data_IF_719278295236
#
_entry.id   IF_719278295236
#
_cell.length_a   1.000
_cell.length_b   1.000
_cell.length_c   1.000
_cell.angle_alpha   90.00
_cell.angle_beta   90.00
_cell.angle_gamma   90.00
#
_symmetry.space_group_name_H-M   'P 1'
#
loop_
_entity.id
_entity.type
_entity.pdbx_description
1 polymer ?
#
# COMPACT_ATOMS: atom_id res chain seq x y z
N UNK A 1 4.98 0.45 -16.39
CA UNK A 1 5.53 -0.34 -15.65
C UNK A 1 7.21 -0.19 -15.33
N UNK A 2 7.55 -0.02 -16.75
CA UNK A 2 9.19 0.07 -16.91
C UNK A 2 9.93 1.15 -15.47
N UNK A 3 9.20 1.96 -14.81
CA UNK A 3 9.85 3.13 -14.12
C UNK A 3 9.85 2.35 -12.41
N UNK A 4 8.56 1.27 -12.36
CA UNK A 4 8.72 0.46 -10.76
C UNK A 4 9.78 -0.31 -10.55
N UNK A 5 10.58 -0.94 -12.04
CA UNK A 5 11.23 -1.90 -12.03
C UNK A 5 12.65 -0.85 -11.73
N UNK A 6 13.02 -0.05 -12.79
CA UNK A 6 14.32 1.09 -12.62
C UNK A 6 15.08 0.57 -11.23
N UNK A 7 16.15 0.60 -11.13
CA UNK A 7 17.14 0.78 -10.46
C UNK A 7 17.08 1.95 -9.22
N UNK A 8 17.19 1.65 -8.29
CA UNK A 8 17.44 3.23 -7.49
C UNK A 8 18.27 3.34 -6.69
N UNK A 9 19.07 4.07 -6.21
CA UNK A 9 20.73 4.07 -5.25
C UNK A 9 19.82 3.12 -3.90
N UNK A 10 20.77 2.55 -3.68
CA UNK A 10 20.45 1.42 -2.08
C UNK A 10 20.79 2.67 -1.04
N UNK A 11 20.04 2.89 -0.03
CA UNK A 11 19.92 3.44 1.09
C UNK A 11 20.68 2.35 2.12
N UNK A 12 21.64 2.75 2.37
CA UNK A 12 22.15 2.72 3.82
C UNK A 12 21.64 2.73 4.98
N UNK A 13 20.46 2.93 5.82
CA UNK A 13 20.68 2.97 6.98
C UNK A 13 20.47 2.35 7.35
N UNK A 14 20.26 2.07 9.02
CA UNK A 14 19.44 1.34 10.09
C UNK A 14 18.40 1.63 10.36
N UNK A 15 17.50 0.81 10.24
CA UNK A 15 15.97 1.26 10.61
C UNK A 15 15.41 0.90 12.13
N UNK A 16 15.21 1.49 13.12
CA UNK A 16 14.68 0.84 13.89
C UNK A 16 13.46 -0.02 13.72
N UNK A 17 13.03 -1.43 14.35
CA UNK A 17 12.14 -2.30 14.35
C UNK A 17 11.36 -2.31 15.08
N UNK A 18 9.82 -1.98 15.33
CA UNK A 18 9.19 -2.36 16.15
C UNK A 18 8.20 -3.56 15.76
N UNK A 19 7.89 -4.45 16.29
CA UNK A 19 7.04 -5.77 16.26
C UNK A 19 5.33 -5.02 17.04
N UNK A 20 4.66 -4.70 16.43
CA UNK A 20 3.00 -4.75 16.88
C UNK A 20 2.57 -6.60 16.81
N UNK A 21 1.99 -6.37 17.63
CA UNK A 21 1.37 -7.99 18.20
C UNK A 21 -0.58 -7.18 17.76
N UNK A 22 -0.62 -7.93 17.44
CA UNK A 22 -2.14 -8.15 16.76
C UNK A 22 -3.03 -8.98 17.56
N UNK A 23 -4.52 -8.44 17.80
CA UNK A 23 -5.45 -9.30 18.79
C UNK A 23 -5.49 -10.44 18.72
N UNK A 24 -5.31 -11.25 17.49
CA UNK A 24 -5.15 -12.56 17.07
C UNK A 24 -3.96 -13.30 17.59
N UNK A 25 -2.71 -12.69 18.00
CA UNK A 25 -1.54 -12.84 18.67
C UNK A 25 -0.47 -12.77 17.41
N UNK A 26 -0.97 -12.60 16.13
CA UNK A 26 -0.02 -12.39 15.17
C UNK A 26 0.76 -11.17 15.08
N UNK A 27 2.09 -10.95 14.74
CA UNK A 27 2.90 -9.93 14.75
C UNK A 27 3.05 -9.09 13.17
N UNK A 28 3.41 -7.82 13.42
CA UNK A 28 4.25 -6.91 11.94
C UNK A 28 4.56 -6.20 12.55
N UNK A 29 5.74 -6.23 11.79
CA UNK A 29 7.24 -5.17 12.02
C UNK A 29 7.15 -3.93 11.10
N UNK A 30 6.97 -2.81 11.91
CA UNK A 30 7.63 -1.31 11.43
C UNK A 30 8.73 -1.19 11.90
N UNK A 31 9.51 -0.73 10.27
CA UNK A 31 11.14 -0.33 10.16
C UNK A 31 10.57 1.33 10.02
N UNK A 32 11.60 1.81 11.37
CA UNK A 32 11.51 3.36 11.29
C UNK A 32 12.38 4.10 10.93
N UNK A 33 12.33 4.70 9.96
CA UNK A 33 13.67 5.78 9.76
C UNK A 33 13.19 6.73 9.88
N UNK A 34 13.79 7.64 11.17
CA UNK A 34 14.25 8.68 12.15
C UNK A 34 14.85 9.53 10.91
N UNK A 35 14.09 10.79 11.65
CA UNK A 35 14.71 12.24 10.51
C UNK A 35 16.26 12.24 11.25
N UNK A 36 17.26 13.05 10.42
CA UNK A 36 18.49 13.75 11.42
C UNK A 36 17.86 14.65 11.89
N UNK A 37 18.09 15.32 13.77
CA UNK A 37 17.59 15.80 14.79
C UNK A 37 17.73 17.45 14.41
N UNK A 38 18.32 17.56 13.50
CA UNK A 38 18.27 19.04 13.16
C UNK A 38 17.42 19.21 12.19
N UNK A 39 16.37 18.78 12.17
CA UNK A 39 15.52 19.24 10.94
C UNK A 39 14.07 18.30 11.33
N UNK A 40 13.84 17.63 12.38
CA UNK A 40 13.12 16.77 12.63
C UNK A 40 11.59 17.34 12.47
N UNK A 41 10.43 17.27 11.92
CA UNK A 41 8.89 17.62 11.83
C UNK A 41 8.32 16.65 12.65
N UNK A 42 7.59 16.77 13.66
CA UNK A 42 6.55 16.36 14.72
C UNK A 42 5.86 15.31 13.62
N UNK A 43 5.76 15.18 12.25
CA UNK A 43 5.21 14.56 11.76
C UNK A 43 5.59 13.28 11.26
N UNK A 44 4.72 11.80 11.24
CA UNK A 44 5.14 10.77 11.30
C UNK A 44 4.56 10.32 9.35
N UNK A 45 4.66 9.08 8.94
CA UNK A 45 4.00 8.47 7.91
C UNK A 45 4.30 7.20 7.74
N UNK A 46 2.87 6.52 7.83
CA UNK A 46 3.24 5.04 7.67
C UNK A 46 2.65 4.79 6.05
N UNK A 47 3.74 3.79 5.71
CA UNK A 47 4.11 3.52 3.93
C UNK A 47 3.17 1.83 4.51
N UNK A 48 3.02 1.62 3.52
CA UNK A 48 1.83 0.19 3.25
C UNK A 48 2.18 -0.50 1.77
N UNK A 49 3.16 -1.42 1.87
CA UNK A 49 3.23 -2.31 0.59
C UNK A 49 2.07 -2.64 -0.56
N UNK A 50 2.82 -2.41 -1.60
CA UNK A 50 1.89 -3.81 -2.84
C UNK A 50 1.69 -5.33 -2.24
N UNK A 51 0.79 -5.96 -3.07
CA UNK A 51 0.72 -7.48 -3.41
C UNK A 51 2.34 -7.85 -3.38
N UNK A 52 3.03 -8.97 -2.64
CA UNK A 52 4.05 -9.91 -2.65
C UNK A 52 5.29 -8.60 -2.48
N UNK A 53 5.25 -7.82 -1.89
CA UNK A 53 5.99 -6.55 -1.19
C UNK A 53 6.40 -7.00 -0.02
N UNK A 54 7.38 -5.88 0.76
CA UNK A 54 8.14 -5.61 1.89
C UNK A 54 8.63 -3.84 2.06
N UNK A 55 9.09 -4.02 3.30
CA UNK A 55 9.44 -2.85 3.36
C UNK A 55 10.82 -2.76 2.49
N UNK A 56 11.57 -3.52 1.89
CA UNK A 56 12.60 -3.52 0.98
C UNK A 56 12.57 -3.04 -0.32
N UNK A 57 10.83 -2.77 -0.90
CA UNK A 57 10.50 -2.76 -1.93
C UNK A 57 11.37 -1.19 -2.47
N UNK A 58 11.66 -1.25 -3.35
CA UNK A 58 12.78 -0.17 -3.92
C UNK A 58 11.22 1.03 -3.70
N UNK A 59 11.01 1.45 -4.12
CA UNK A 59 9.87 2.10 -3.88
C UNK A 59 9.44 3.26 -2.39
N UNK A 60 9.19 2.20 -1.51
CA UNK A 60 9.10 2.29 -0.17
C UNK A 60 10.26 2.82 0.44
N UNK A 61 11.32 2.19 0.03
CA UNK A 61 13.13 2.58 0.41
C UNK A 61 13.10 3.84 0.05
N UNK A 62 12.68 4.81 -1.22
CA UNK A 62 12.77 5.65 -1.62
C UNK A 62 12.37 6.90 -0.90
N UNK A 63 10.97 6.47 -0.59
CA UNK A 63 9.80 7.69 -0.44
C UNK A 63 10.31 7.31 1.31
N UNK A 64 10.59 6.49 2.01
CA UNK A 64 11.02 6.59 3.42
C UNK A 64 12.20 7.50 3.08
N UNK A 65 13.63 7.63 2.52
CA UNK A 65 14.81 8.20 2.51
C UNK A 65 14.49 9.98 2.11
N UNK A 66 13.71 10.19 1.39
CA UNK A 66 12.97 11.12 0.45
C UNK A 66 12.47 12.28 2.01
N UNK A 67 11.68 10.62 2.61
CA UNK A 67 10.65 11.39 3.36
C UNK A 67 11.57 12.35 4.53
N UNK A 68 12.48 11.17 5.43
CA UNK A 68 13.55 11.27 5.86
C UNK A 68 14.37 12.82 6.25
N UNK A 69 14.54 12.66 4.67
CA UNK A 69 15.55 14.10 4.54
C UNK A 69 14.79 15.15 5.06
N UNK A 70 13.69 15.07 4.64
CA UNK A 70 12.75 16.48 4.94
C UNK A 70 11.79 16.46 6.47
N UNK A 71 12.73 16.09 7.23
CA UNK A 71 12.33 16.21 8.66
C UNK A 71 11.44 15.35 9.30
N UNK A 72 10.51 14.31 8.28
CA UNK A 72 9.14 13.01 8.78
C UNK A 72 9.62 11.68 8.95
N UNK A 73 9.46 11.48 9.85
CA UNK A 73 9.50 10.15 10.31
C UNK A 73 8.76 8.80 9.34
N UNK A 74 9.17 8.46 9.02
CA UNK A 74 8.91 7.15 8.00
C UNK A 74 8.85 5.76 8.72
N UNK A 75 7.67 5.04 8.93
CA UNK A 75 7.40 3.71 8.99
C UNK A 75 6.92 3.07 7.70
N UNK A 76 8.20 2.00 7.55
CA UNK A 76 7.57 1.03 6.48
C UNK A 76 6.79 -0.27 7.23
N UNK A 77 6.24 -0.46 6.96
CA UNK A 77 5.37 -1.05 7.52
C UNK A 77 5.83 -2.88 6.21
N UNK A 78 5.94 -4.12 7.27
CA UNK A 78 5.59 -5.17 6.68
C UNK A 78 4.29 -6.06 6.84
N UNK A 79 3.33 -6.19 6.09
CA UNK A 79 2.07 -6.83 6.14
C UNK A 79 2.24 -8.25 6.84
N UNK A 80 1.75 -9.64 7.20
CA UNK A 80 1.63 -10.23 7.84
C UNK A 80 2.61 -11.18 7.12
N UNK A 81 3.58 -11.92 7.70
CA UNK A 81 3.91 -13.30 6.63
C UNK A 81 5.39 -12.30 5.35
N UNK A 82 5.39 -10.67 5.64
CA UNK A 82 6.29 -10.51 4.93
C UNK A 82 7.41 -9.94 5.42
N UNK A 83 8.60 -9.43 4.39
CA UNK A 83 10.28 -9.28 4.85
C UNK A 83 10.11 -9.80 6.14
N UNK A 84 10.70 -8.71 7.18
CA UNK A 84 11.15 -9.25 8.30
C UNK A 84 9.80 -9.92 9.29
N UNK A 85 8.90 -9.62 8.80
CA UNK A 85 7.88 -10.70 9.51
C UNK A 85 7.44 -11.75 9.25
N UNK A 86 8.23 -12.67 7.90
CA UNK A 86 8.38 -13.73 8.16
C UNK A 86 8.32 -15.18 9.07
N UNK A 87 7.48 -15.94 9.28
CA UNK A 87 7.60 -16.29 10.65
C UNK A 87 6.66 -16.08 11.79
N UNK A 88 6.64 -14.59 11.92
CA UNK A 88 5.88 -14.23 12.74
C UNK A 88 4.17 -13.82 12.51
N UNK A 89 3.44 -14.36 11.73
CA UNK A 89 1.99 -14.63 11.50
C UNK A 89 1.86 -15.79 11.12
N UNK A 90 0.61 -16.46 11.65
CA UNK A 90 -0.22 -17.70 11.49
C UNK A 90 -1.21 -17.43 10.11
N UNK A 91 -1.80 -16.96 9.92
CA UNK A 91 -2.54 -16.11 9.23
C UNK A 91 -1.64 -15.15 7.80
N UNK A 92 -1.96 -15.12 6.45
CA UNK A 92 -1.57 -14.57 5.19
C UNK A 92 -2.30 -12.95 5.92
N UNK A 93 -1.40 -12.01 4.68
CA UNK A 93 -2.06 -10.66 4.46
C UNK A 93 -3.35 -10.91 3.35
N UNK A 94 -4.34 -10.49 3.20
CA UNK A 94 -5.12 -9.87 1.98
C UNK A 94 -5.49 -8.95 1.79
N UNK A 95 -6.15 -8.38 1.44
CA UNK A 95 -6.38 -7.29 0.63
C UNK A 95 -7.67 -6.44 1.64
N UNK A 96 -8.19 -7.05 2.32
CA UNK A 96 -9.45 -6.84 3.31
C UNK A 96 -8.65 -6.29 4.62
N UNK A 97 -7.47 -6.20 5.24
CA UNK A 97 -7.04 -6.59 6.40
C UNK A 97 -6.62 -4.92 6.55
N UNK A 98 -7.83 -4.03 7.12
CA UNK A 98 -7.77 -2.82 7.25
C UNK A 98 -7.45 -2.78 9.18
N UNK A 99 -7.67 -3.95 9.94
CA UNK A 99 -7.43 -3.59 11.63
C UNK A 99 -5.81 -4.14 11.74
N UNK A 100 -4.96 -4.62 10.49
CA UNK A 100 -3.55 -4.44 10.60
C UNK A 100 -3.10 -3.19 10.90
N UNK A 101 -3.72 -2.45 9.78
CA UNK A 101 -3.23 -1.38 9.21
C UNK A 101 -3.49 -0.27 10.60
N UNK A 102 -4.85 -0.20 11.28
CA UNK A 102 -5.30 0.26 12.41
C UNK A 102 -4.29 0.31 13.69
N UNK A 103 -4.41 -1.27 13.70
CA UNK A 103 -2.96 -1.67 14.61
C UNK A 103 -1.97 -1.13 14.73
N UNK A 104 -1.26 -1.01 13.30
CA UNK A 104 0.10 -0.12 13.15
C UNK A 104 -0.01 1.59 13.18
N UNK A 105 -0.68 1.92 13.25
CA UNK A 105 -1.15 3.72 13.31
C UNK A 105 -1.66 3.50 15.30
N UNK A 106 -2.10 2.91 15.59
CA UNK A 106 -2.47 2.73 17.35
C UNK A 106 -0.42 2.85 18.06
N UNK A 107 0.32 1.75 17.35
CA UNK A 107 1.05 1.69 17.51
C UNK A 107 2.34 2.54 17.83
N UNK A 108 2.46 3.18 16.69
CA UNK A 108 2.80 4.66 16.20
C UNK A 108 2.59 5.72 16.91
N UNK A 109 1.15 5.76 17.31
CA UNK A 109 0.38 6.84 17.80
C UNK A 109 0.93 6.76 19.67
N UNK A 110 1.36 5.85 20.29
CA UNK A 110 1.51 5.14 21.27
C UNK A 110 3.51 5.24 21.39
N UNK A 111 4.33 5.49 20.30
CA UNK A 111 5.60 5.48 20.60
C UNK A 111 5.85 7.20 19.91
N UNK A 112 4.75 8.13 19.23
CA UNK A 112 5.06 9.46 19.03
C UNK A 112 3.68 9.93 19.33
N UNK A 113 3.12 10.23 20.94
CA UNK A 113 1.92 10.95 21.41
C UNK A 113 1.26 12.16 20.44
N UNK A 114 2.45 12.68 20.61
CA UNK A 114 2.19 14.22 19.70
C UNK A 114 2.04 14.43 17.97
N UNK A 115 2.89 13.01 16.93
CA UNK A 115 2.77 12.95 16.22
C UNK A 115 2.13 12.93 15.43
N UNK A 116 1.00 13.67 14.31
CA UNK A 116 0.58 13.62 13.66
C UNK A 116 0.95 12.85 12.57
N UNK A 117 0.01 11.79 11.95
CA UNK A 117 0.17 10.74 11.37
C UNK A 117 -0.23 10.86 9.28
N UNK A 118 0.36 10.63 8.85
CA UNK A 118 -0.08 10.39 7.13
C UNK A 118 -0.26 8.98 7.04
N UNK A 119 -1.19 8.33 6.48
CA UNK A 119 -0.99 6.78 6.04
C UNK A 119 -1.00 6.89 4.42
N UNK A 120 -0.25 6.20 3.72
CA UNK A 120 0.56 5.80 2.50
C UNK A 120 0.40 4.80 2.06
N UNK A 121 -0.73 4.15 1.27
CA UNK A 121 -0.65 2.97 1.09
C UNK A 121 -0.43 2.52 -0.71
N UNK A 122 0.00 1.82 -1.06
CA UNK A 122 0.36 1.69 -2.87
C UNK A 122 0.05 -0.13 -3.07
N UNK A 123 -0.88 0.01 -4.54
CA UNK A 123 -1.64 -1.21 -4.81
C UNK A 123 -2.88 -2.01 -3.85
N UNK A 124 -1.97 -2.45 -3.57
CA UNK A 124 -3.17 -3.66 -2.67
C UNK A 124 -2.67 -2.92 -1.27
N UNK A 125 -2.12 -2.34 -0.63
CA UNK A 125 -2.00 -1.17 0.15
C UNK A 125 -2.64 0.14 0.89
N UNK A 126 -3.17 0.29 -0.47
CA UNK A 126 -3.74 1.41 -0.88
C UNK A 126 -5.14 0.72 -1.58
N UNK A 127 -5.47 -0.02 -1.62
CA UNK A 127 -7.03 -0.70 -1.22
C UNK A 127 -7.67 -1.21 0.09
N UNK A 128 -5.66 -1.38 1.26
CA UNK A 128 -5.77 -1.01 2.88
C UNK A 128 -6.59 -0.39 3.42
N UNK A 129 -5.68 0.92 3.29
CA UNK A 129 -5.85 2.40 3.05
C UNK A 129 -7.15 2.69 3.15
N UNK A 130 -8.12 2.63 1.98
CA UNK A 130 -9.46 3.00 1.90
C UNK A 130 -10.12 2.41 2.48
N UNK A 131 -10.34 1.09 2.53
CA UNK A 131 -10.97 0.04 3.04
C UNK A 131 -11.00 0.92 4.47
N UNK A 132 -9.96 0.90 5.60
CA UNK A 132 -9.61 1.76 6.54
C UNK A 132 -10.25 2.74 6.88
N UNK A 133 -9.99 3.40 5.98
CA UNK A 133 -10.75 4.83 6.07
C UNK A 133 -12.24 4.57 6.13
N UNK A 134 -12.65 3.91 5.25
CA UNK A 134 -14.46 4.14 5.25
C UNK A 134 -14.75 3.07 5.90
N UNK A 135 -13.96 2.28 6.67
CA UNK A 135 -14.42 1.40 8.27
C UNK A 135 -14.67 2.77 9.37
N UNK A 136 -13.66 3.49 9.24
CA UNK A 136 -13.63 4.25 10.53
C UNK A 136 -14.88 5.26 10.60
N UNK A 137 -15.55 5.61 9.30
CA UNK A 137 -16.08 6.61 9.49
C UNK A 137 -16.00 8.15 10.27
N UNK A 138 -14.96 8.56 10.04
CA UNK A 138 -14.28 9.82 10.86
C UNK A 138 -14.26 9.54 12.41
N UNK A 139 -14.58 7.76 13.01
CA UNK A 139 -13.77 7.67 14.16
C UNK A 139 -12.28 7.62 14.46
N UNK A 140 -11.80 8.34 15.76
CA UNK A 140 -10.11 8.38 15.19
C UNK A 140 -9.15 6.90 15.40
N UNK A 141 -8.40 7.34 14.81
CA UNK A 141 -7.45 5.78 14.47
C UNK A 141 -5.77 6.37 14.99
N UNK A 142 -5.05 6.12 16.36
CA UNK A 142 -4.23 6.71 16.28
C UNK A 142 -4.08 8.27 16.26
N UNK A 143 -3.35 8.68 15.83
CA UNK A 143 -2.89 10.30 15.16
C UNK A 143 -2.76 10.50 13.74
N UNK A 144 -3.70 10.13 12.81
CA UNK A 144 -4.28 9.87 11.74
C UNK A 144 -4.83 11.42 11.16
N UNK A 145 -4.76 11.52 10.40
CA UNK A 145 -5.15 12.84 10.20
C UNK A 145 -4.90 13.34 8.61
N UNK A 146 -4.62 12.27 8.12
CA UNK A 146 -4.28 12.40 6.55
C UNK A 146 -4.10 11.11 5.60
N UNK A 147 -4.53 11.13 4.43
CA UNK A 147 -4.08 9.59 3.58
C UNK A 147 -3.70 9.70 2.04
N UNK A 148 -3.22 9.03 1.86
CA UNK A 148 -3.16 8.72 0.01
C UNK A 148 -2.62 7.70 -0.27
N UNK A 149 -3.48 7.24 -1.08
CA UNK A 149 -3.54 5.72 -1.82
C UNK A 149 -2.91 5.48 -3.61
N UNK A 150 -1.87 5.19 -3.87
CA UNK A 150 -1.60 5.41 -5.00
C UNK A 150 -1.88 3.67 -5.70
N UNK A 151 -2.63 4.05 -6.91
CA UNK A 151 -3.01 2.97 -7.37
C UNK A 151 -3.88 1.87 -6.87
N UNK A 152 -4.90 2.04 -6.03
CA UNK A 152 -5.82 1.55 -5.62
C UNK A 152 -6.15 0.10 -6.16
N UNK A 153 -6.58 -0.77 -6.07
CA UNK A 153 -7.37 -1.76 -6.47
C UNK A 153 -8.68 -2.12 -5.91
N UNK A 154 -9.55 -0.85 -5.96
CA UNK A 154 -10.28 -0.67 -5.39
C UNK A 154 -12.40 -1.44 -5.58
N UNK A 155 -11.79 -2.18 -6.69
CA UNK A 155 -12.67 -3.12 -7.07
C UNK A 155 -12.01 -4.38 -7.09
N UNK A 156 -11.91 -5.00 -6.62
CA UNK A 156 -10.57 -6.88 -6.56
C UNK A 156 -10.93 -7.42 -7.82
N UNK A 157 -12.66 -7.52 -7.65
CA UNK A 157 -13.39 -8.31 -8.82
C UNK A 157 -12.72 -7.83 -10.17
N UNK A 158 -12.80 -6.65 -10.29
CA UNK A 158 -12.58 -5.79 -12.04
C UNK A 158 -11.09 -6.04 -11.77
N UNK A 159 -10.69 -5.88 -11.11
CA UNK A 159 -8.71 -5.97 -10.86
C UNK A 159 -8.51 -7.19 -11.44
N UNK A 160 -9.03 -8.42 -10.80
CA UNK A 160 -8.80 -9.83 -11.04
C UNK A 160 -8.75 -10.37 -12.73
N UNK A 161 -10.13 -10.22 -13.15
CA UNK A 161 -10.73 -10.43 -14.61
C UNK A 161 -9.82 -9.39 -15.37
N UNK A 162 -9.12 -7.94 -15.15
CA UNK A 162 -7.95 -7.38 -15.59
C UNK A 162 -6.90 -7.72 -15.90
N UNK A 163 -6.20 -8.29 -14.97
CA UNK A 163 -4.76 -9.17 -14.77
C UNK A 163 -4.81 -10.30 -15.37
N UNK A 164 -6.35 -10.95 -15.34
CA UNK A 164 -6.50 -11.82 -16.30
C UNK A 164 -6.20 -12.46 -17.42
N UNK A 165 -6.85 -10.83 -18.64
CA UNK A 165 -6.36 -10.93 -19.71
C UNK A 165 -5.58 -11.55 -20.31
N UNK A 166 -5.25 -11.69 -21.51
CA UNK A 166 -4.52 -12.25 -22.24
C UNK A 166 -2.75 -12.07 -22.75
N UNK A 167 -3.16 -10.20 -22.46
CA UNK A 167 -1.88 -9.30 -22.37
C UNK A 167 -1.84 -9.06 -21.19
N UNK A 168 -1.91 -9.43 -20.33
CA UNK A 168 -1.70 -9.76 -18.71
C UNK A 168 -0.99 -10.63 -18.13
N UNK A 169 -1.13 -11.97 -18.71
CA UNK A 169 -0.52 -12.92 -18.03
C UNK A 169 0.62 -12.76 -17.83
N UNK A 170 1.57 -12.69 -18.49
CA UNK A 170 2.79 -12.08 -17.83
C UNK A 170 2.74 -11.87 -16.27
N UNK A 171 1.89 -10.87 -16.23
CA UNK A 171 2.04 -10.17 -14.58
C UNK A 171 1.26 -11.05 -13.57
N UNK A 172 -0.09 -11.69 -14.12
CA UNK A 172 -0.60 -12.52 -13.31
C UNK A 172 0.13 -13.66 -12.84
N UNK A 173 1.04 -14.52 -13.52
CA UNK A 173 1.95 -15.55 -13.40
C UNK A 173 3.35 -15.25 -12.49
N UNK A 174 3.71 -13.59 -12.31
CA UNK A 174 4.67 -13.03 -11.54
C UNK A 174 4.08 -12.88 -10.49
N UNK A 175 3.20 -12.71 -10.08
CA UNK A 175 2.05 -12.07 -9.06
C UNK A 175 2.14 -13.94 -8.18
N UNK A 176 1.88 -14.92 -9.05
CA UNK A 176 1.44 -16.20 -8.40
C UNK A 176 2.60 -16.83 -8.13
N UNK A 177 3.74 -16.61 -8.40
CA UNK A 177 5.65 -17.35 -8.37
C UNK A 177 5.87 -16.31 -7.41
N UNK A 178 5.41 -15.09 -7.00
CA UNK A 178 6.06 -14.25 -6.08
C UNK A 178 5.61 -14.52 -4.63
N UNK A 179 3.86 -14.94 -4.94
CA UNK A 179 2.98 -15.33 -3.37
C UNK A 179 3.39 -16.67 -3.04
N UNK A 180 3.61 -17.74 -3.97
CA UNK A 180 4.13 -19.52 -3.84
C UNK A 180 5.52 -18.75 -3.42
N UNK A 181 5.90 -18.20 -3.32
CA UNK A 181 7.59 -18.47 -2.70
C UNK A 181 7.56 -17.63 -1.07
N UNK A 182 6.81 -16.83 -1.30
CA UNK A 182 7.09 -16.56 -0.02
C UNK A 182 5.69 -17.54 1.32
N UNK A 183 4.86 -18.35 0.77
CA UNK A 183 4.75 -19.98 0.60
C UNK A 183 5.09 -20.69 1.45
N UNK A 184 6.70 -20.68 0.77
CA UNK A 184 7.46 -21.67 0.52
C UNK A 184 8.88 -21.16 1.49
N UNK A 185 8.32 -19.68 2.12
CA UNK A 185 9.69 -19.69 3.05
C UNK A 185 10.11 -20.59 4.39
N UNK A 186 11.48 -20.60 3.94
CA UNK A 186 11.93 -21.95 5.48
C UNK A 186 11.47 -20.80 7.07
N UNK A 187 10.48 -21.41 8.15
CA UNK A 187 10.33 -20.95 8.97
C UNK A 187 9.14 -19.89 8.91
N UNK A 188 8.26 -19.90 7.56
CA UNK A 188 6.71 -19.31 7.59
C UNK A 188 5.72 -20.60 8.30
N UNK A 189 4.90 -19.66 9.29
CA UNK A 189 4.14 -20.34 9.78
C UNK A 189 2.61 -20.84 9.01
N UNK A 190 2.65 -19.83 7.44
CA UNK A 190 1.65 -20.41 7.32
C UNK A 190 2.16 -21.85 5.93
N UNK A 191 3.18 -22.43 6.53
CA UNK A 191 3.66 -23.39 5.64
C UNK A 191 2.64 -25.04 5.22
N UNK A 192 2.17 -24.90 6.82
CA UNK A 192 0.84 -26.35 7.21
C UNK A 192 -0.11 -25.89 6.08
N UNK A 193 -0.78 -24.85 6.25
CA UNK A 193 -1.99 -24.58 5.09
C UNK A 193 -1.65 -24.40 3.40
N UNK A 194 -0.25 -23.72 3.46
CA UNK A 194 0.46 -23.80 1.99
C UNK A 194 1.15 -25.39 1.53
N UNK A 195 1.61 -26.34 2.15
CA UNK A 195 1.37 -27.19 2.21
C UNK A 195 0.63 -27.95 0.97
N UNK A 196 -0.50 -28.13 1.30
CA UNK A 196 -1.47 -28.80 0.46
C UNK A 196 -1.33 -27.89 -1.11
N UNK A 197 -1.00 -26.37 -1.26
CA UNK A 197 -1.06 -26.09 -2.20
C UNK A 197 -0.05 -26.38 -3.15
N UNK A 198 0.83 -26.09 -2.06
CA UNK A 198 2.74 -26.32 -2.69
C UNK A 198 3.00 -27.89 -3.10
N UNK A 199 2.27 -29.12 -2.60
CA UNK A 199 2.67 -30.41 -2.92
C UNK A 199 1.15 -30.72 -3.92
N UNK A 200 0.21 -29.97 -4.60
CA UNK A 200 -1.09 -30.18 -5.13
C UNK A 200 -0.47 -29.69 -6.77
N UNK A 201 -1.32 -29.44 -7.29
CA UNK A 201 -1.61 -28.45 -8.59
C UNK A 201 -1.07 -27.03 -8.14
N UNK A 202 -0.06 -26.13 -8.52
CA UNK A 202 -0.13 -25.20 -8.15
C UNK A 202 -1.04 -24.42 -9.15
N UNK A 203 -1.39 -22.92 -8.09
CA UNK A 203 -2.40 -21.91 -9.11
C UNK A 203 -1.72 -21.40 -10.31
N UNK A 204 -1.99 -21.33 -11.52
CA UNK A 204 -1.63 -20.35 -12.32
C UNK A 204 -2.17 -19.01 -12.70
N UNK A 205 -2.96 -18.62 -12.06
CA UNK A 205 -3.29 -17.11 -11.84
C UNK A 205 -3.80 -17.21 -10.26
N UNK A 206 -4.14 -15.60 -10.12
CA UNK A 206 -4.51 -14.73 -8.65
C UNK A 206 -5.68 -15.22 -8.34
N UNK A 207 -6.44 -15.31 -9.30
CA UNK A 207 -7.96 -16.19 -9.14
C UNK A 207 -7.59 -17.30 -8.40
N UNK A 208 -7.53 -18.49 -9.44
CA UNK A 208 -6.95 -19.47 -8.42
C UNK A 208 -6.03 -19.36 -7.37
N UNK A 209 -4.68 -18.75 -7.14
CA UNK A 209 -4.59 -18.77 -5.91
C UNK A 209 -5.51 -17.96 -4.77
N UNK A 210 -6.18 -17.01 -5.31
CA UNK A 210 -7.04 -16.66 -4.13
C UNK A 210 -7.80 -17.17 -3.63
N UNK A 211 -8.81 -18.17 -4.63
CA UNK A 211 -10.00 -19.06 -4.50
C UNK A 211 -9.16 -20.19 -3.18
N UNK A 212 -8.05 -20.84 -3.74
CA UNK A 212 -7.51 -22.40 -3.33
C UNK A 212 -6.96 -22.06 -1.73
N UNK A 213 -5.86 -20.58 -1.72
CA UNK A 213 -5.71 -20.71 -0.89
C UNK A 213 -6.09 -19.33 0.35
N UNK A 214 -6.35 -17.90 -0.55
CA UNK A 214 -6.42 -17.03 0.59
C UNK A 214 -7.33 -17.22 1.33
N UNK A 215 -9.12 -17.25 0.02
CA UNK A 215 -10.07 -17.73 0.88
C UNK A 215 -10.28 -18.74 1.85
N UNK A 216 -9.49 -19.88 1.30
CA UNK A 216 -9.78 -20.70 2.65
C UNK A 216 -9.11 -20.57 3.89
N UNK A 217 -7.71 -20.05 3.86
CA UNK A 217 -7.23 -19.64 4.90
C UNK A 217 -7.69 -18.78 5.89
N UNK A 218 -8.40 -17.60 5.11
CA UNK A 218 -8.46 -16.37 5.84
C UNK A 218 -10.04 -16.77 5.93
N UNK A 219 -11.01 -17.89 5.85
CA UNK A 219 -12.10 -18.28 6.32
C UNK A 219 -13.18 -17.04 5.39
N UNK A 220 -12.94 -16.97 4.24
CA UNK A 220 -13.78 -16.80 3.07
C UNK A 220 -14.69 -17.59 2.48
N UNK A 221 -15.51 -17.64 1.80
CA UNK A 221 -16.59 -18.89 0.90
C UNK A 221 -16.12 -19.08 -0.59
N UNK A 222 -15.37 -18.47 -0.92
CA UNK A 222 -14.72 -18.25 -2.49
C UNK A 222 -13.80 -17.01 -2.51
N UNK A 223 -13.09 -17.02 -3.55
CA UNK A 223 -12.30 -15.66 -4.36
C UNK A 223 -13.30 -14.55 -4.85
N UNK A 224 -14.30 -14.73 -4.94
CA UNK A 224 -15.28 -13.55 -5.17
C UNK A 224 -16.10 -13.41 -3.80
N UNK A 225 -16.26 -13.63 -2.94
CA UNK A 225 -16.70 -13.37 -1.77
C UNK A 225 -15.90 -12.85 -1.16
N UNK A 226 -14.29 -13.19 -1.27
CA UNK A 226 -13.30 -12.39 -0.53
C UNK A 226 -13.40 -11.11 -0.93
N UNK A 227 -13.19 -10.87 -2.50
CA UNK A 227 -12.96 -9.74 -3.74
C UNK A 227 -14.39 -8.72 -3.11
N UNK A 228 -15.18 -9.29 -2.82
CA UNK A 228 -16.42 -8.13 -2.75
C UNK A 228 -16.36 -7.33 -1.33
N UNK A 229 -16.00 -8.77 -0.43
CA UNK A 229 -15.63 -8.12 0.98
C UNK A 229 -14.30 -7.67 1.44
N UNK A 230 -13.97 -7.57 0.31
CA UNK A 230 -12.47 -6.71 1.00
C UNK A 230 -11.81 -5.68 -0.20
N UNK A 231 -12.78 -5.22 -1.37
CA UNK A 231 -12.64 -4.48 -1.73
C UNK A 231 -13.04 -2.82 -1.61
N UNK A 232 -12.35 -1.72 -1.41
CA UNK A 232 -12.40 -0.68 -0.47
C UNK A 232 -13.65 0.35 -1.21
N UNK A 233 -14.25 -0.33 -2.41
CA UNK A 233 -14.77 1.28 -3.06
C UNK A 233 -16.24 1.44 -2.37
N UNK A 234 -16.78 0.55 -1.93
CA UNK A 234 -18.23 0.65 -1.27
C UNK A 234 -18.20 1.53 0.18
N UNK A 235 -16.81 1.37 0.54
CA UNK A 235 -16.00 2.30 1.72
C UNK A 235 -15.67 3.76 1.44
N UNK A 236 -15.36 4.39 0.04
CA UNK A 236 -14.92 5.54 -0.21
C UNK A 236 -15.94 6.94 -0.01
N UNK A 237 -16.89 6.31 -0.51
CA UNK A 237 -17.63 7.41 -0.15
C UNK A 237 -18.37 8.03 1.85
N UNK A 238 -18.09 7.29 2.45
CA UNK A 238 -17.66 7.71 4.16
C UNK A 238 -16.46 7.78 4.35
N UNK A 239 -15.31 7.83 4.00
CA UNK A 239 -14.31 8.98 4.47
C UNK A 239 -14.62 10.21 4.56
N UNK A 240 -13.82 10.71 6.11
CA UNK A 240 -14.00 11.77 6.60
C UNK A 240 -12.58 12.54 6.81
N UNK A 241 -11.58 11.67 6.42
CA UNK A 241 -9.84 11.81 6.56
C UNK A 241 -9.71 12.48 5.19
N UNK A 242 -8.84 13.66 5.50
CA UNK A 242 -8.37 14.38 4.18
C UNK A 242 -7.41 13.26 3.07
N UNK A 243 -8.05 13.10 2.02
CA UNK A 243 -7.33 11.81 1.36
C UNK A 243 -7.11 12.04 -0.30
N UNK A 244 -5.99 11.71 -0.44
CA UNK A 244 -5.75 11.79 -1.95
C UNK A 244 -5.44 10.19 -2.81
N UNK A 245 -6.42 9.87 -3.87
CA UNK A 245 -6.54 9.02 -4.51
C UNK A 245 -5.16 9.27 -5.95
N UNK A 246 -4.19 8.61 -5.73
CA UNK A 246 -3.35 9.41 -7.23
C UNK A 246 -3.52 7.66 -7.64
N UNK A 247 -3.90 7.52 -9.42
CA UNK A 247 -4.23 5.99 -10.19
C UNK A 247 -3.77 7.09 -11.44
N UNK A 248 -3.52 6.37 -12.65
CA UNK A 248 -3.24 6.25 -14.01
C UNK A 248 -4.17 5.73 -14.37
N UNK A 249 -4.67 6.05 -16.02
CA UNK A 249 -5.66 5.50 -17.24
C UNK A 249 -4.63 4.48 -17.65
N UNK A 250 -3.45 4.32 -17.64
CA UNK A 250 -2.60 3.15 -18.76
C UNK A 250 -2.34 2.08 -18.00
N UNK A 251 -2.90 2.05 -16.30
CA UNK A 251 -3.10 1.36 -15.29
C UNK A 251 -3.25 -0.19 -16.34
N UNK A 252 -1.83 -1.03 -16.66
CA UNK A 252 -2.38 -2.52 -17.04
C UNK A 252 -3.27 -3.66 -15.96
N UNK A 253 -3.34 -3.17 -14.91
CA UNK A 253 -3.84 -3.81 -13.79
C UNK A 253 -4.71 -3.58 -13.52
N UNK A 254 -5.00 -1.93 -12.90
CA UNK A 254 -6.25 -1.65 -12.03
C UNK A 254 -6.94 -0.89 -13.43
N UNK A 255 -8.18 -1.27 -13.49
CA UNK A 255 -9.07 -0.77 -14.40
C UNK A 255 -9.67 0.90 -14.18
N UNK A 256 -9.16 2.04 -14.84
CA UNK A 256 -9.89 3.54 -14.34
C UNK A 256 -11.00 3.30 -14.46
N UNK A 257 -11.91 2.67 -14.50
CA UNK A 257 -13.54 2.97 -14.90
C UNK A 257 -13.87 2.52 -13.75
N UNK A 258 -12.80 2.01 -12.65
CA UNK A 258 -13.98 1.72 -10.78
C UNK A 258 -13.53 2.72 -10.08
N UNK A 259 -12.39 3.53 -10.46
CA UNK A 259 -12.32 4.63 -10.23
C UNK A 259 -12.85 6.06 -10.34
N UNK A 260 -13.47 5.84 -11.70
CA UNK A 260 -14.39 7.07 -12.06
C UNK A 260 -16.24 6.13 -12.21
N UNK A 261 -16.49 5.71 -11.85
CA UNK A 261 -17.55 4.80 -10.95
C UNK A 261 -18.33 5.09 -9.62
N UNK A 262 -16.98 5.51 -8.90
CA UNK A 262 -17.08 6.31 -7.03
C UNK A 262 -17.51 7.42 -6.86
N UNK A 263 -18.00 8.03 -6.27
CA UNK A 263 -18.31 9.08 -5.76
C UNK A 263 -17.83 9.71 -4.82
N UNK A 264 -16.83 9.76 -4.10
CA UNK A 264 -15.88 10.55 -3.50
C UNK A 264 -16.43 11.74 -2.99
N UNK A 265 -16.41 11.88 -1.28
CA UNK A 265 -16.88 13.24 -0.66
C UNK A 265 -15.53 14.19 -1.15
N UNK A 266 -16.25 15.09 -0.77
CA UNK A 266 -14.94 16.88 -1.24
C UNK A 266 -13.75 16.50 -0.74
N UNK A 267 -13.72 15.86 0.49
CA UNK A 267 -12.45 15.69 1.74
C UNK A 267 -11.58 14.73 0.77
N UNK A 268 -12.10 13.81 -0.28
CA UNK A 268 -11.23 13.02 -0.88
C UNK A 268 -10.67 13.70 -2.19
N UNK A 269 -9.64 13.77 -2.88
CA UNK A 269 -9.14 14.08 -3.96
C UNK A 269 -9.06 12.63 -4.76
N UNK A 270 -9.57 12.89 -6.14
CA UNK A 270 -8.72 11.98 -7.04
C UNK A 270 -7.99 12.78 -8.08
N UNK A 271 -6.83 12.04 -8.50
CA UNK A 271 -5.93 12.58 -9.59
C UNK A 271 -5.94 11.07 -9.91
N UNK A 272 -6.09 11.21 -11.34
CA UNK A 272 -6.21 10.24 -12.70
C UNK A 272 -5.54 11.08 -13.70
N UNK A 273 -3.99 10.58 -13.88
CA UNK A 273 -3.16 11.44 -14.57
C UNK A 273 -3.23 9.87 -15.89
N UNK A 274 -3.04 10.72 -17.35
CA UNK A 274 -3.37 9.97 -18.80
C UNK A 274 -2.08 8.63 -18.64
N UNK A 275 -0.90 8.66 -18.34
CA UNK A 275 0.20 7.97 -18.21
C UNK A 275 0.99 8.03 -16.89
N UNK A 276 1.51 6.59 -16.51
CA UNK A 276 1.88 6.27 -15.18
C UNK A 276 2.30 4.67 -14.65
N UNK A 277 1.25 3.85 -15.68
CA UNK A 277 1.10 2.63 -15.69
C UNK A 277 1.14 1.74 -14.12
N UNK A 278 1.38 1.01 -13.57
CA UNK A 278 1.49 0.68 -11.98
C UNK A 278 2.45 1.02 -11.09
N UNK A 279 2.58 2.04 -10.31
CA UNK A 279 3.37 2.67 -9.96
C UNK A 279 4.82 3.05 -10.30
N UNK A 280 4.90 3.08 -11.97
CA UNK A 280 5.92 3.64 -12.51
C UNK A 280 5.73 4.74 -13.14
N UNK A 281 5.18 5.86 -12.46
CA UNK A 281 5.06 7.61 -12.83
C UNK A 281 6.83 7.64 -12.95
N UNK A 282 6.87 8.31 -13.80
CA UNK A 282 8.06 9.17 -14.55
C UNK A 282 7.92 10.07 -14.99
N UNK A 283 8.49 11.44 -14.27
CA UNK A 283 8.11 12.60 -14.91
C UNK A 283 9.69 13.56 -15.71
N UNK A 284 9.75 14.39 -16.13
CA UNK A 284 10.42 15.10 -16.15
C UNK A 284 11.53 15.85 -15.30
N UNK A 285 12.78 16.13 -16.25
CA UNK A 285 13.44 16.30 -15.45
C UNK A 285 13.80 17.89 -14.08
N UNK A 286 12.86 18.33 -14.94
CA UNK A 286 12.82 19.87 -14.56
C UNK A 286 12.22 20.41 -13.15
N UNK A 287 11.25 19.74 -12.66
CA UNK A 287 9.94 20.21 -12.21
C UNK A 287 10.40 19.46 -10.18
N UNK A 288 10.90 18.44 -10.47
CA UNK A 288 11.26 17.51 -9.24
C UNK A 288 12.49 17.20 -9.25
N UNK A 289 13.55 16.91 -8.34
CA UNK A 289 15.04 16.62 -8.13
C UNK A 289 15.52 15.57 -8.59
N UNK A 290 14.03 14.51 -9.10
CA UNK A 290 14.36 13.27 -9.91
C UNK A 290 13.11 13.31 -10.16
N UNK A 291 13.51 12.07 -11.26
CA UNK A 291 12.30 11.64 -11.94
C UNK A 291 11.37 10.90 -11.49
N UNK A 292 11.18 10.74 -10.53
CA UNK A 292 10.58 9.85 -9.43
C UNK A 292 9.58 10.46 -9.09
N UNK A 293 8.56 11.06 -10.48
CA UNK A 293 7.16 11.79 -10.05
C UNK A 293 6.43 11.46 -8.84
N UNK A 294 6.11 10.15 -8.66
CA UNK A 294 5.03 9.55 -7.90
C UNK A 294 5.44 9.72 -6.60
N UNK A 295 6.68 9.25 -6.39
CA UNK A 295 7.57 9.69 -4.56
C UNK A 295 7.40 11.16 -4.02
N UNK A 296 8.09 12.21 -5.22
CA UNK A 296 7.59 13.73 -4.79
C UNK A 296 6.11 13.86 -4.52
N UNK A 297 5.13 13.23 -5.67
CA UNK A 297 3.75 13.75 -4.67
C UNK A 297 3.21 13.09 -3.40
N UNK A 298 3.79 11.51 -3.01
CA UNK A 298 3.84 11.26 -1.36
C UNK A 298 5.07 12.47 -0.83
N UNK A 299 6.13 12.44 -1.28
CA UNK A 299 6.56 13.63 -0.22
C UNK A 299 5.96 14.90 -0.23
N UNK A 300 5.25 15.54 -0.81
CA UNK A 300 4.61 17.08 -0.99
C UNK A 300 3.30 16.71 -0.51
N UNK A 301 2.74 15.49 -0.78
CA UNK A 301 0.93 15.49 0.49
C UNK A 301 1.65 15.34 1.80
N UNK A 302 2.12 14.75 2.10
CA UNK A 302 2.69 14.34 4.02
C UNK A 302 3.05 15.65 4.28
N UNK A 303 3.78 16.27 3.62
CA UNK A 303 4.26 17.84 3.96
C UNK A 303 3.30 18.44 4.32
N UNK A 304 2.36 18.78 2.91
CA UNK A 304 1.34 19.78 2.84
C UNK A 304 0.22 19.92 3.95
N UNK A 305 0.01 18.40 4.36
CA UNK A 305 -0.63 18.20 5.73
C UNK A 305 -0.60 18.57 6.83
N UNK A 306 0.84 19.44 7.04
CA UNK A 306 1.58 19.90 8.02
C UNK A 306 0.78 21.59 8.08
N UNK A 307 1.00 21.71 7.32
CA UNK A 307 0.09 23.27 7.16
C UNK A 307 -1.53 22.81 7.34
N UNK A 308 -2.14 24.02 8.38
CA UNK A 308 -3.46 24.29 8.32
C UNK A 308 -3.65 24.82 7.52
N UNK A 309 -2.88 25.48 6.51
CA UNK A 309 -3.49 26.47 5.14
C UNK A 309 -3.88 25.39 4.56
N UNK A 310 -5.20 25.68 3.63
CA UNK A 310 -5.82 25.26 2.33
C UNK A 310 -4.56 25.24 0.87
N UNK A 311 -3.62 24.28 1.07
CA UNK A 311 -2.59 24.12 -0.05
C UNK A 311 -3.13 23.30 -0.65
N UNK A 312 -3.68 23.11 -1.40
CA UNK A 312 -3.92 22.53 -2.77
C UNK A 312 -2.45 22.32 -3.30
N UNK A 313 -2.09 20.39 -3.04
CA UNK A 313 -0.95 20.13 -3.54
C UNK A 313 -0.87 20.47 -4.84
N UNK A 314 0.30 21.04 -5.65
CA UNK A 314 1.15 21.38 -6.70
C UNK A 314 0.88 20.06 -7.60
N UNK A 315 -0.54 19.50 -8.05
CA UNK A 315 -0.82 18.75 -8.43
C UNK A 315 -1.72 19.20 -10.13
N UNK A 316 -1.43 20.45 -9.67
CA UNK A 316 -2.02 21.42 -10.98
C UNK A 316 -0.60 21.49 -12.07
N UNK A 317 -1.48 21.22 -13.05
CA UNK A 317 -1.00 21.50 -14.18
C UNK A 317 0.37 20.15 -15.08
N UNK A 318 -0.11 20.72 -15.99
CA UNK A 318 0.49 20.63 -17.44
C UNK A 318 1.21 19.25 -17.12
N UNK A 319 0.69 18.17 -17.77
CA UNK A 319 1.66 17.38 -18.71
C UNK A 319 2.16 15.82 -17.54
N UNK A 320 1.25 15.21 -17.66
CA UNK A 320 1.35 13.52 -17.07
C UNK A 320 2.80 13.46 -17.79
N UNK A 321 3.75 12.39 -16.99
CA UNK A 321 4.45 11.46 -17.66
C UNK A 321 4.96 11.06 -19.24
N UNK A 322 5.80 11.25 -20.07
CA UNK A 322 6.25 11.55 -21.23
C UNK A 322 6.27 10.28 -21.60
#
# INVERSE_FOLDING_TARGET
MAGAFLPGPRYRYSAQHHCVTLPDGDQLVLHEDSPDHSEATDRSALLIHGLAGCHESGYMQRIAAKLRARGVRAFRMDLRGCGAGAGLASLPYHSGRSEDAAAALEAIARLFPQSPTTLVGFSLGANITLKLLGELEGRPCGNLDSAMAVCPPIDLAACSRQISRLTNRPYDRYFVKLLCRQLAHPGSRLSEAAGAILAGRRPRTLWEFDNEFTAVVCGFESAENYYRLASSAPGIPRIQIPTLILASRDDPMIPCHSLESVRPPAIVQVHLSEHGGHLGFIGRASIDPDRRWMDWRVVDWVLASSSTATVRPRVDAAQGPV
#
